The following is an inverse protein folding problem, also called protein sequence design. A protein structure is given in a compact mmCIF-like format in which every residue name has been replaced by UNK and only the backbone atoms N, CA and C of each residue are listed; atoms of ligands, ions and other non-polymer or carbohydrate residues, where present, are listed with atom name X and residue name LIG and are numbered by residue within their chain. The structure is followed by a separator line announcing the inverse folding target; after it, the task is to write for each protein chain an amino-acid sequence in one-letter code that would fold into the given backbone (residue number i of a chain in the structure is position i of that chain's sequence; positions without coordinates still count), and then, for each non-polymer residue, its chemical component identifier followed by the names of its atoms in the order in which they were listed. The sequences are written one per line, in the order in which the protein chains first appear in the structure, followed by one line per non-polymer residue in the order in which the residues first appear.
data_IF_385335351496
#
_entry.id   IF_385335351496
#
_cell.length_a   1.000
_cell.length_b   1.000
_cell.length_c   1.000
_cell.angle_alpha   90.00
_cell.angle_beta   90.00
_cell.angle_gamma   90.00
#
_symmetry.space_group_name_H-M   'P 1'
#
loop_
_entity.id
_entity.type
_entity.pdbx_description
1 polymer ?
#
# COMPACT_ATOMS: atom_id res chain seq x y z
N UNK A 1 21.08 -41.93 0.64
CA UNK A 1 22.07 -42.19 0.14
C UNK A 1 22.08 -41.12 -0.91
N UNK A 2 21.21 -40.42 -0.95
CA UNK A 2 21.05 -39.28 -2.36
C UNK A 2 21.33 -37.91 -2.56
N UNK A 3 21.34 -37.36 -0.76
CA UNK A 3 21.13 -35.79 -0.45
C UNK A 3 22.22 -35.51 -0.10
N UNK A 4 23.78 -35.85 -0.05
CA UNK A 4 24.88 -35.33 0.60
C UNK A 4 25.51 -34.90 -0.36
N UNK A 5 25.48 -34.91 -1.83
CA UNK A 5 25.78 -34.22 -3.10
C UNK A 5 25.45 -32.96 -3.15
N UNK A 6 24.38 -32.19 -3.19
CA UNK A 6 24.10 -31.07 -3.40
C UNK A 6 24.29 -30.24 -2.61
N UNK A 7 24.50 -30.25 -1.33
CA UNK A 7 25.41 -28.78 -0.22
C UNK A 7 26.97 -28.77 -0.62
N UNK A 8 27.68 -29.50 -1.40
CA UNK A 8 29.04 -28.71 -1.71
C UNK A 8 28.51 -28.02 -3.21
N UNK A 9 27.85 -27.68 -4.15
CA UNK A 9 27.86 -26.69 -5.18
C UNK A 9 27.74 -25.74 -4.77
N UNK A 10 27.28 -24.94 -3.46
CA UNK A 10 26.21 -23.61 -3.10
C UNK A 10 27.55 -22.97 -2.41
N UNK A 11 28.43 -23.76 -1.90
CA UNK A 11 29.87 -22.92 -1.54
C UNK A 11 30.79 -22.34 -2.11
N UNK A 12 30.80 -22.81 -3.51
CA UNK A 12 31.29 -22.16 -4.63
C UNK A 12 31.57 -21.00 -5.15
N UNK A 13 30.47 -20.25 -5.27
CA UNK A 13 30.10 -19.18 -5.85
C UNK A 13 30.26 -17.75 -5.33
N UNK A 14 30.35 -17.66 -3.69
CA UNK A 14 30.66 -17.31 -2.94
C UNK A 14 31.83 -16.16 -2.71
N UNK A 15 32.82 -16.40 -3.78
CA UNK A 15 34.36 -15.81 -3.69
C UNK A 15 34.72 -15.08 -4.65
N UNK A 16 33.54 -14.46 -5.47
CA UNK A 16 33.87 -13.80 -6.57
C UNK A 16 33.96 -12.72 -6.73
N UNK A 17 33.12 -11.42 -5.81
CA UNK A 17 32.74 -10.45 -5.62
C UNK A 17 33.22 -9.45 -5.01
N UNK A 18 34.21 -9.31 -4.64
CA UNK A 18 35.20 -8.33 -3.50
C UNK A 18 36.45 -7.58 -4.28
N UNK A 19 36.16 -6.84 -5.72
CA UNK A 19 37.15 -5.81 -5.80
C UNK A 19 36.33 -5.20 -6.97
N UNK A 20 36.04 -4.33 -7.13
CA UNK A 20 36.30 -2.68 -7.88
C UNK A 20 36.23 -1.66 -6.98
N UNK A 21 37.86 -1.11 -6.53
CA UNK A 21 37.88 0.35 -6.66
C UNK A 21 37.51 1.44 -6.13
N UNK A 22 38.12 2.29 -5.60
CA UNK A 22 37.90 3.30 -5.03
C UNK A 22 38.75 4.45 -5.66
N UNK A 23 38.14 5.43 -6.58
CA UNK A 23 39.13 6.49 -6.89
C UNK A 23 38.14 7.64 -6.25
N UNK A 24 38.34 8.82 -5.00
CA UNK A 24 39.28 9.79 -5.48
C UNK A 24 38.79 11.20 -6.23
N UNK A 25 38.05 12.33 -5.09
CA UNK A 25 38.16 13.25 -5.45
C UNK A 25 39.28 14.17 -6.24
N UNK A 26 38.83 15.20 -7.03
CA UNK A 26 39.52 16.68 -6.67
C UNK A 26 37.93 17.76 -6.59
N UNK A 27 37.60 18.47 -5.44
CA UNK A 27 37.97 19.71 -5.23
C UNK A 27 37.93 20.95 -6.38
N UNK A 28 37.09 21.13 -6.82
CA UNK A 28 37.86 23.09 -7.42
C UNK A 28 36.69 24.15 -6.71
N UNK A 29 37.17 24.96 -6.11
CA UNK A 29 37.19 26.15 -5.45
C UNK A 29 36.78 27.59 -7.11
N UNK A 30 36.02 28.13 -7.13
CA UNK A 30 35.31 29.07 -7.45
C UNK A 30 34.58 30.30 -6.66
N UNK A 31 35.42 31.14 -5.99
CA UNK A 31 34.83 32.48 -5.88
C UNK A 31 34.31 33.39 -6.81
N UNK A 32 33.46 33.99 -7.21
CA UNK A 32 33.69 35.14 -7.29
C UNK A 32 32.35 36.26 -7.02
N UNK A 33 32.18 37.51 -6.53
CA UNK A 33 31.79 38.69 -6.58
C UNK A 33 29.71 38.75 -6.10
N UNK A 34 29.78 39.27 -5.18
CA UNK A 34 28.57 39.92 -4.46
C UNK A 34 28.57 41.00 -5.28
N UNK A 35 27.58 42.14 -5.96
CA UNK A 35 26.75 43.18 -5.73
C UNK A 35 26.38 43.48 -5.04
N UNK A 36 26.18 44.72 -4.10
CA UNK A 36 25.28 44.69 -2.78
C UNK A 36 24.25 45.88 -3.54
N UNK A 37 22.98 46.25 -3.16
CA UNK A 37 21.95 46.61 -3.91
C UNK A 37 21.36 47.85 -4.02
N UNK A 38 20.59 48.39 -4.98
CA UNK A 38 19.75 49.97 -4.74
C UNK A 38 19.07 50.00 -3.54
N UNK A 39 19.34 51.32 -2.61
CA UNK A 39 18.20 51.33 -1.48
C UNK A 39 16.51 51.39 -1.82
N UNK A 40 15.74 50.45 -1.33
CA UNK A 40 14.32 50.67 -1.57
C UNK A 40 13.72 51.81 -0.62
N UNK A 41 13.37 52.83 -1.33
CA UNK A 41 12.55 53.73 -0.65
C UNK A 41 11.02 52.94 0.89
N UNK A 42 11.07 53.91 1.96
CA UNK A 42 10.09 53.41 2.99
C UNK A 42 9.00 53.69 2.57
N UNK A 43 8.36 52.56 3.24
CA UNK A 43 6.72 52.73 3.52
C UNK A 43 5.99 51.16 3.17
N UNK A 44 6.32 50.34 3.72
CA UNK A 44 5.57 48.77 3.69
C UNK A 44 5.20 48.43 4.73
N UNK A 45 3.92 48.04 5.98
CA UNK A 45 3.52 47.56 6.16
C UNK A 45 4.19 46.55 6.71
N UNK A 46 4.69 45.71 7.47
CA UNK A 46 4.98 44.68 8.30
C UNK A 46 4.16 43.78 8.73
N UNK A 47 3.74 43.03 7.41
CA UNK A 47 3.16 41.79 7.55
C UNK A 47 4.77 40.45 7.87
N UNK A 48 4.41 40.51 9.25
CA UNK A 48 5.66 39.39 9.25
C UNK A 48 5.34 38.13 8.92
N UNK A 49 6.06 37.90 7.78
CA UNK A 49 6.06 36.47 6.56
C UNK A 49 5.87 35.14 8.19
N UNK A 50 5.00 34.46 8.11
CA UNK A 50 4.94 33.31 9.32
C UNK A 50 5.86 32.45 8.67
N UNK A 51 6.43 31.99 10.13
CA UNK A 51 7.86 31.81 9.83
C UNK A 51 7.73 30.10 9.52
N UNK A 52 8.76 29.44 9.21
CA UNK A 52 8.26 27.79 8.70
C UNK A 52 8.04 26.68 9.59
N UNK A 53 8.41 27.24 10.89
CA UNK A 53 7.47 26.44 12.07
C UNK A 53 6.09 26.45 12.36
N UNK A 54 5.45 27.66 12.02
CA UNK A 54 3.78 28.02 11.65
C UNK A 54 3.43 27.49 10.34
N UNK A 55 3.94 27.07 9.56
CA UNK A 55 3.49 26.31 8.39
C UNK A 55 3.86 24.49 8.53
N UNK A 56 4.43 24.15 9.56
CA UNK A 56 4.12 23.09 9.87
C UNK A 56 2.77 22.28 9.95
N UNK A 57 2.54 21.50 9.32
CA UNK A 57 1.17 20.70 9.21
C UNK A 57 0.73 20.43 10.74
N UNK A 58 -0.35 20.89 11.59
CA UNK A 58 -0.42 20.32 12.62
C UNK A 58 -0.44 18.42 12.27
N UNK A 59 1.21 18.33 13.37
CA UNK A 59 0.89 16.74 13.20
C UNK A 59 -0.44 16.28 13.90
N UNK A 60 -1.20 15.28 13.55
CA UNK A 60 -2.42 14.66 14.02
C UNK A 60 -1.99 14.53 15.54
N UNK A 61 -2.86 15.14 16.30
CA UNK A 61 -2.47 14.87 18.07
C UNK A 61 -3.07 14.12 18.02
N UNK A 62 -2.71 12.69 18.15
CA UNK A 62 -3.01 11.50 18.75
C UNK A 62 -3.92 11.69 20.15
N UNK A 63 -5.47 12.10 19.59
CA UNK A 63 -6.03 12.56 21.05
C UNK A 63 -6.24 11.08 21.80
N UNK A 64 -5.05 10.62 22.39
CA UNK A 64 -5.14 9.22 23.58
C UNK A 64 -6.34 9.50 24.63
N UNK A 65 -7.44 9.76 23.91
CA UNK A 65 -8.82 9.83 25.04
C UNK A 65 -8.51 8.46 25.22
N UNK A 66 -8.21 7.74 26.33
CA UNK A 66 -8.16 6.55 27.10
C UNK A 66 -9.83 5.75 27.10
N UNK A 67 -9.74 5.57 25.96
CA UNK A 67 -11.06 4.64 26.00
C UNK A 67 -11.79 3.90 27.49
N UNK A 68 -12.69 4.14 27.92
CA UNK A 68 -13.20 3.61 29.36
C UNK A 68 -13.07 2.02 29.17
N UNK A 69 -13.29 1.53 30.76
CA UNK A 69 -13.76 0.22 30.95
C UNK A 69 -14.50 -0.39 29.93
N UNK A 70 -15.84 0.31 29.69
CA UNK A 70 -16.66 -0.46 29.09
C UNK A 70 -16.49 -0.59 27.70
N UNK A 71 -16.00 0.33 26.89
CA UNK A 71 -15.57 0.32 25.45
C UNK A 71 -14.32 -0.13 25.17
N UNK A 72 -13.51 -0.51 26.33
CA UNK A 72 -12.50 -1.40 26.13
C UNK A 72 -12.75 -2.78 26.21
N UNK A 73 -13.50 -2.91 26.65
CA UNK A 73 -14.32 -4.66 27.03
C UNK A 73 -14.81 -4.92 26.36
N UNK A 74 -15.49 -4.05 24.98
CA UNK A 74 -16.34 -4.15 23.87
C UNK A 74 -15.35 -4.86 23.13
N UNK A 75 -14.35 -3.23 22.67
CA UNK A 75 -13.01 -3.84 21.54
C UNK A 75 -12.53 -5.05 21.96
N UNK A 76 -12.42 -5.58 23.56
CA UNK A 76 -11.83 -6.95 23.29
C UNK A 76 -12.42 -8.28 23.06
N UNK A 77 -13.98 -7.93 23.39
CA UNK A 77 -14.78 -9.18 23.07
C UNK A 77 -14.82 -8.85 21.12
N UNK A 78 -15.03 -7.93 20.75
CA UNK A 78 -14.74 -7.78 19.30
C UNK A 78 -13.39 -8.81 18.65
N UNK A 79 -12.37 -8.43 19.10
CA UNK A 79 -11.12 -8.65 18.91
C UNK A 79 -11.05 -9.88 19.29
N UNK A 80 -11.74 -10.96 20.39
CA UNK A 80 -12.12 -11.82 20.67
C UNK A 80 -12.31 -12.81 19.50
N UNK A 81 -13.71 -12.70 19.17
CA UNK A 81 -14.71 -13.41 18.71
C UNK A 81 -13.89 -13.23 16.82
N UNK A 82 -13.26 -12.24 16.16
CA UNK A 82 -12.85 -12.39 15.26
C UNK A 82 -11.59 -12.82 15.38
N UNK A 83 -10.38 -13.31 16.49
CA UNK A 83 -10.14 -14.25 16.75
C UNK A 83 -10.27 -15.82 16.38
N UNK A 84 -11.37 -15.60 17.31
CA UNK A 84 -11.81 -16.84 17.26
C UNK A 84 -12.10 -17.63 16.28
N UNK A 85 -13.10 -16.73 15.13
CA UNK A 85 -13.63 -17.48 13.77
C UNK A 85 -12.51 -17.62 12.91
N UNK A 86 -11.65 -16.57 12.76
CA UNK A 86 -10.14 -16.80 12.15
C UNK A 86 -9.45 -18.24 12.61
N UNK A 87 -9.60 -18.59 13.50
CA UNK A 87 -9.09 -19.64 13.87
C UNK A 87 -9.97 -21.26 14.20
N UNK A 88 -10.98 -21.14 13.71
CA UNK A 88 -11.99 -21.96 13.35
C UNK A 88 -12.00 -23.26 13.27
N UNK A 89 -11.07 -23.27 12.30
CA UNK A 89 -11.24 -24.69 11.63
C UNK A 89 -9.90 -25.26 12.27
N UNK A 90 -9.04 -24.69 12.90
CA UNK A 90 -8.22 -25.41 13.60
C UNK A 90 -8.95 -25.98 15.08
N UNK A 91 -10.02 -25.39 15.76
CA UNK A 91 -10.70 -25.75 16.65
C UNK A 91 -12.09 -26.71 16.28
N UNK A 92 -12.36 -26.81 15.38
CA UNK A 92 -13.40 -27.62 14.56
C UNK A 92 -14.78 -26.79 15.15
N UNK A 93 -14.52 -25.35 15.58
CA UNK A 93 -15.99 -24.73 15.73
C UNK A 93 -16.15 -23.52 14.70
N UNK A 94 -15.76 -23.74 13.17
CA UNK A 94 -16.39 -22.78 12.09
C UNK A 94 -18.36 -22.90 12.45
N UNK A 95 -18.58 -22.55 11.62
CA UNK A 95 -20.41 -21.99 11.59
C UNK A 95 -20.27 -22.88 9.96
N UNK A 96 -20.95 -24.08 10.41
CA UNK A 96 -21.57 -24.83 9.67
C UNK A 96 -23.07 -24.47 8.80
N UNK A 97 -23.03 -24.94 7.26
CA UNK A 97 -24.09 -24.67 6.74
C UNK A 97 -24.74 -25.85 6.00
N UNK A 98 -25.47 -26.88 6.82
CA UNK A 98 -26.14 -28.15 6.00
C UNK A 98 -26.61 -28.53 4.98
N UNK A 99 -26.25 -27.39 3.74
CA UNK A 99 -26.69 -27.53 2.55
C UNK A 99 -25.26 -28.09 1.81
N UNK A 100 -24.64 -27.64 2.58
CA UNK A 100 -23.14 -27.91 0.83
C UNK A 100 -21.96 -27.55 2.03
N UNK A 101 -20.89 -28.31 1.82
CA UNK A 101 -19.29 -27.80 2.62
C UNK A 101 -18.98 -26.50 2.16
N UNK A 102 -18.99 -26.10 0.76
CA UNK A 102 -18.47 -24.72 0.32
C UNK A 102 -19.41 -23.89 0.65
N UNK A 103 -20.35 -23.91 0.91
CA UNK A 103 -21.63 -22.95 2.08
C UNK A 103 -21.08 -22.81 3.15
N UNK A 104 -20.24 -23.28 3.48
CA UNK A 104 -19.85 -23.52 5.16
C UNK A 104 -18.45 -22.41 5.43
N UNK A 105 -17.88 -22.90 4.25
CA UNK A 105 -16.58 -21.97 3.98
C UNK A 105 -16.92 -20.29 3.95
N UNK A 106 -18.07 -20.19 3.24
CA UNK A 106 -18.51 -18.61 2.53
C UNK A 106 -18.92 -18.28 3.55
N UNK A 107 -19.94 -18.93 4.67
CA UNK A 107 -20.47 -18.49 5.71
C UNK A 107 -19.74 -18.52 6.86
N UNK A 108 -18.36 -18.76 7.01
CA UNK A 108 -17.01 -18.54 7.97
C UNK A 108 -16.73 -17.13 7.61
N UNK A 109 -16.30 -16.91 6.58
CA UNK A 109 -15.52 -16.01 5.45
C UNK A 109 -16.52 -14.66 5.90
N UNK A 110 -18.33 -14.29 5.84
CA UNK A 110 -19.16 -13.66 5.71
C UNK A 110 -18.95 -13.58 7.28
N UNK A 111 -19.20 -14.14 8.40
CA UNK A 111 -19.36 -14.12 9.46
C UNK A 111 -18.05 -13.15 9.86
N UNK A 112 -16.74 -13.59 9.31
CA UNK A 112 -15.48 -13.01 10.29
C UNK A 112 -15.57 -11.62 9.63
N UNK A 113 -15.93 -11.15 8.47
CA UNK A 113 -15.98 -9.75 7.52
C UNK A 113 -17.16 -9.45 8.42
N UNK A 114 -18.02 -9.66 8.82
CA UNK A 114 -18.98 -9.04 9.54
C UNK A 114 -18.30 -8.24 11.08
N UNK A 115 -18.00 -9.00 11.64
CA UNK A 115 -16.95 -9.12 13.05
C UNK A 115 -15.82 -7.98 12.70
N UNK A 116 -15.05 -8.24 11.72
CA UNK A 116 -13.87 -7.08 11.17
C UNK A 116 -14.90 -5.78 11.34
N UNK A 117 -15.73 -5.73 10.69
CA UNK A 117 -16.43 -4.63 10.14
C UNK A 117 -17.18 -3.76 11.34
N UNK A 118 -17.43 -4.77 12.09
CA UNK A 118 -18.18 -4.09 13.41
C UNK A 118 -16.94 -3.77 14.27
N UNK A 119 -15.36 -4.44 14.65
CA UNK A 119 -14.30 -3.76 14.90
C UNK A 119 -13.91 -2.56 14.69
N UNK A 120 -14.01 -2.40 12.62
CA UNK A 120 -13.54 -1.24 12.44
C UNK A 120 -14.78 0.13 12.71
N UNK A 121 -16.06 -0.50 12.81
CA UNK A 121 -17.22 0.40 13.86
C UNK A 121 -17.09 1.41 14.07
N UNK A 122 -16.61 0.18 15.88
CA UNK A 122 -15.98 0.53 16.69
C UNK A 122 -14.92 1.75 17.26
N UNK A 123 -13.76 1.32 15.96
CA UNK A 123 -12.70 2.21 15.58
C UNK A 123 -13.42 3.94 15.50
N UNK A 124 -13.88 3.76 14.39
CA UNK A 124 -14.14 4.74 13.87
C UNK A 124 -15.35 6.03 14.73
N UNK A 125 -16.52 5.26 15.52
CA UNK A 125 -17.17 6.00 16.22
C UNK A 125 -16.47 5.74 17.36
N UNK A 126 -15.56 5.62 17.74
CA UNK A 126 -14.96 6.19 19.27
C UNK A 126 -13.46 7.31 18.94
N UNK A 127 -13.32 7.56 17.55
CA UNK A 127 -11.94 8.15 16.85
C UNK A 127 -10.58 7.47 17.37
N UNK A 128 -10.48 6.54 17.77
CA UNK A 128 -9.82 5.93 18.25
C UNK A 128 -9.10 4.77 17.40
N UNK A 129 -7.64 4.80 17.12
CA UNK A 129 -6.90 4.08 16.31
C UNK A 129 -5.74 3.73 17.32
N UNK A 130 -5.16 2.47 17.35
CA UNK A 130 -3.96 1.87 17.94
C UNK A 130 -2.97 0.98 17.09
N UNK A 131 -2.46 0.59 17.89
CA UNK A 131 -1.01 -0.09 16.98
C UNK A 131 -1.87 -1.69 16.76
N UNK A 132 -2.90 -2.14 18.08
CA UNK A 132 -3.77 -3.41 18.03
C UNK A 132 -4.62 -3.69 16.91
N UNK A 133 -5.20 -2.18 16.02
CA UNK A 133 -5.87 -2.27 15.25
C UNK A 133 -5.24 -1.92 13.60
N UNK A 134 -3.34 -1.27 13.95
CA UNK A 134 -3.00 -2.35 12.82
C UNK A 134 -2.60 -3.57 12.94
N UNK A 135 -2.08 -4.15 13.52
CA UNK A 135 -2.16 -5.78 13.80
C UNK A 135 -3.54 -6.55 13.06
N UNK A 136 -4.22 -5.87 13.68
CA UNK A 136 -5.37 -6.62 12.86
C UNK A 136 -5.47 -6.19 11.31
N UNK A 137 -5.04 -5.25 10.92
CA UNK A 137 -4.92 -4.90 9.42
C UNK A 137 -4.56 -6.13 8.92
N UNK A 138 -2.93 -5.89 9.18
CA UNK A 138 -1.70 -6.81 8.49
C UNK A 138 -1.84 -8.45 9.16
N UNK A 139 -3.04 -8.61 9.53
CA UNK A 139 -3.46 -10.49 10.01
C UNK A 139 -4.51 -10.72 9.36
N UNK A 140 -5.06 -9.65 8.46
CA UNK A 140 -6.14 -9.92 7.54
C UNK A 140 -5.80 -9.02 6.53
N UNK A 141 -5.06 -8.81 5.59
CA UNK A 141 -5.04 -7.94 4.64
C UNK A 141 -4.40 -9.19 3.86
N UNK A 142 -4.13 -10.35 3.96
CA UNK A 142 -3.06 -11.39 2.97
C UNK A 142 -4.40 -12.49 3.07
N UNK A 143 -5.65 -12.42 3.66
CA UNK A 143 -6.47 -13.30 4.12
C UNK A 143 -7.58 -13.76 2.76
N UNK A 144 -7.33 -15.09 2.78
CA UNK A 144 -8.17 -15.92 1.16
C UNK A 144 -8.57 -15.80 0.52
N UNK A 145 -10.06 -14.97 1.88
CA UNK A 145 -11.47 -14.53 1.87
C UNK A 145 -11.31 -13.36 1.19
N UNK A 146 -11.99 -13.03 -0.21
CA UNK A 146 -11.98 -11.38 -0.48
C UNK A 146 -12.86 -10.61 0.18
N UNK A 147 -13.75 -11.29 0.93
CA UNK A 147 -14.86 -10.16 1.96
C UNK A 147 -14.00 -9.70 3.07
N UNK A 148 -13.34 -10.63 3.73
CA UNK A 148 -12.35 -10.55 4.63
C UNK A 148 -11.79 -9.32 4.15
N UNK A 149 -10.57 -9.61 3.00
CA UNK A 149 -9.24 -8.67 2.81
C UNK A 149 -10.06 -7.35 2.00
N UNK A 150 -11.18 -7.11 1.87
CA UNK A 150 -12.15 -6.05 1.63
C UNK A 150 -12.38 -5.00 2.86
N UNK A 151 -12.82 -5.62 4.27
CA UNK A 151 -13.09 -5.19 5.33
C UNK A 151 -11.51 -4.71 5.83
N UNK A 152 -10.13 -5.92 5.73
CA UNK A 152 -8.88 -5.33 6.28
C UNK A 152 -8.57 -3.84 5.36
N UNK A 153 -9.06 -3.77 3.90
CA UNK A 153 -8.68 -2.82 3.58
C UNK A 153 -9.26 -1.33 4.05
N UNK A 154 -10.52 -1.67 4.16
CA UNK A 154 -11.36 -0.16 4.71
C UNK A 154 -10.45 -0.23 6.24
N UNK A 155 -10.56 -1.06 7.00
CA UNK A 155 -9.98 -0.93 8.29
C UNK A 155 -8.83 0.05 8.31
N UNK A 156 -7.67 -0.27 7.25
CA UNK A 156 -6.68 0.50 6.60
C UNK A 156 -6.61 1.96 6.61
N UNK A 157 -7.90 2.16 5.53
CA UNK A 157 -8.17 2.96 5.30
C UNK A 157 -8.50 4.32 5.97
N UNK A 158 -9.01 3.89 6.90
CA UNK A 158 -9.69 4.76 8.45
C UNK A 158 -8.50 5.05 9.41
N UNK A 159 -7.13 4.41 9.43
CA UNK A 159 -6.32 4.98 9.82
C UNK A 159 -5.02 5.80 9.15
N UNK A 160 -4.56 6.23 10.26
CA UNK A 160 -3.53 7.17 9.54
C UNK A 160 -2.35 6.22 8.73
N UNK A 161 -1.67 6.92 7.83
CA UNK A 161 -1.29 5.99 6.82
C UNK A 161 -0.17 5.09 7.75
N UNK A 162 -0.11 3.96 7.52
CA UNK A 162 1.07 2.87 8.03
C UNK A 162 1.44 2.08 7.15
N UNK A 163 2.97 2.32 7.08
CA UNK A 163 4.00 1.41 6.11
C UNK A 163 4.02 0.58 6.24
N UNK A 164 4.29 0.06 7.13
CA UNK A 164 4.24 -1.62 7.38
C UNK A 164 3.04 -2.53 7.19
N UNK A 165 1.50 -1.91 6.94
CA UNK A 165 0.48 -2.13 6.91
C UNK A 165 0.54 -2.30 4.70
N UNK A 166 0.81 -0.77 4.62
CA UNK A 166 1.28 -0.70 3.06
C UNK A 166 2.00 -1.83 2.51
N UNK A 167 3.04 -2.14 2.84
CA UNK A 167 4.02 -3.60 2.29
C UNK A 167 3.29 -4.50 2.69
N UNK A 168 2.26 -5.17 3.80
CA UNK A 168 1.20 -6.21 3.86
C UNK A 168 0.42 -6.13 2.79
N UNK A 169 0.12 -5.18 2.38
CA UNK A 169 -1.27 -5.28 1.26
C UNK A 169 -0.15 -5.55 -0.07
N UNK A 170 0.94 -4.67 -0.20
CA UNK A 170 1.21 -4.71 -1.41
C UNK A 170 2.05 -6.44 -1.79
N UNK A 171 2.39 -6.87 -0.76
CA UNK A 171 2.83 -8.32 -0.87
C UNK A 171 1.62 -9.35 -0.58
N UNK A 172 0.21 -8.83 0.15
CA UNK A 172 -1.52 -9.71 -0.90
C UNK A 172 -1.28 -9.57 -2.15
N UNK A 173 -1.03 -8.52 -2.58
CA UNK A 173 -1.71 -7.88 -3.82
C UNK A 173 -1.11 -9.02 -5.12
N UNK A 174 0.29 -9.41 -4.91
CA UNK A 174 1.31 -10.39 -6.14
C UNK A 174 0.25 -11.47 -6.36
N UNK A 175 -0.07 -12.13 -5.55
CA UNK A 175 -1.15 -13.63 -5.39
C UNK A 175 -2.37 -13.36 -5.71
N UNK A 176 -3.07 -12.20 -5.36
CA UNK A 176 -4.66 -11.81 -5.58
C UNK A 176 -4.41 -11.87 -7.35
N UNK A 177 -6.32 -12.75 -7.19
CA UNK A 177 -7.13 -12.96 -8.42
C UNK A 177 -8.57 -11.95 -8.20
N UNK A 178 -8.36 -11.09 -7.32
CA UNK A 178 -9.98 -10.55 -7.34
C UNK A 178 -9.51 -9.20 -7.82
N UNK A 179 -9.90 -8.72 -9.02
CA UNK A 179 -9.79 -7.49 -9.54
C UNK A 179 -10.58 -6.42 -8.61
N UNK A 180 -11.77 -6.41 -7.99
CA UNK A 180 -11.85 -5.65 -7.22
C UNK A 180 -11.34 -5.25 -5.46
N UNK A 181 -11.12 -6.28 -5.04
CA UNK A 181 -9.75 -6.14 -4.18
C UNK A 181 -8.35 -4.89 -4.47
N UNK A 182 -7.97 -5.61 -5.61
CA UNK A 182 -6.72 -4.91 -6.63
C UNK A 182 -7.44 -3.34 -6.74
N UNK A 183 -8.55 -3.34 -7.26
CA UNK A 183 -8.95 -1.36 -7.24
C UNK A 183 -9.28 -1.16 -6.13
N UNK A 184 -9.58 -1.66 -4.85
CA UNK A 184 -9.45 -0.73 -3.85
C UNK A 184 -8.21 -0.77 -3.23
N UNK A 185 -7.07 -1.30 -3.03
CA UNK A 185 -5.86 -1.48 -2.68
C UNK A 185 -5.21 -0.50 -3.73
N UNK A 186 -5.64 -0.10 -4.74
CA UNK A 186 -4.93 0.57 -5.80
C UNK A 186 -5.20 2.04 -5.37
N UNK A 187 -6.27 2.36 -4.78
CA UNK A 187 -7.11 3.34 -3.96
C UNK A 187 -6.35 3.76 -2.28
N UNK A 188 -6.13 2.69 -2.14
CA UNK A 188 -5.70 2.92 -0.46
C UNK A 188 -3.80 3.60 -0.67
N UNK A 189 -3.32 2.64 -1.74
CA UNK A 189 -1.37 2.81 -2.09
C UNK A 189 -1.44 4.23 -2.63
N UNK A 190 -2.47 4.88 -3.47
CA UNK A 190 -1.75 6.17 -3.39
C UNK A 190 -2.10 7.21 -2.19
N UNK A 191 -1.45 6.56 -0.80
CA UNK A 191 -1.44 7.34 0.66
C UNK A 191 -0.28 7.42 0.71
N UNK A 192 1.02 6.48 -0.01
CA UNK A 192 2.08 6.16 0.52
C UNK A 192 3.20 6.10 -0.81
N UNK A 193 3.31 7.31 -0.97
CA UNK A 193 3.92 8.06 -2.18
C UNK A 193 5.50 7.30 -1.89
N UNK A 194 6.18 7.00 -0.47
CA UNK A 194 7.11 6.57 -0.29
C UNK A 194 7.73 5.33 -0.44
N UNK A 195 6.20 4.28 -0.96
CA UNK A 195 6.38 3.13 -1.14
C UNK A 195 6.58 3.02 -2.95
N UNK A 196 6.38 4.47 -3.32
CA UNK A 196 6.20 4.30 -4.92
C UNK A 196 6.81 3.36 -5.37
N UNK A 197 8.37 2.99 -5.78
CA UNK A 197 8.84 2.17 -6.48
C UNK A 197 8.60 0.72 -6.15
N UNK A 198 7.90 0.21 -4.99
CA UNK A 198 7.57 -1.35 -4.13
C UNK A 198 6.04 -0.91 -5.11
N UNK A 199 5.26 0.09 -5.11
CA UNK A 199 4.23 0.04 -5.89
C UNK A 199 3.75 -0.26 -7.15
N UNK A 200 4.72 0.20 -8.28
CA UNK A 200 4.84 0.52 -9.85
C UNK A 200 5.62 -0.85 -10.12
N UNK A 201 6.90 -1.79 -8.90
CA UNK A 201 7.01 -2.89 -9.59
C UNK A 201 5.65 -4.19 -9.40
N UNK A 202 4.73 -4.15 -8.37
CA UNK A 202 3.92 -4.70 -8.06
C UNK A 202 2.78 -4.49 -9.40
N UNK A 203 2.59 -3.74 -9.63
CA UNK A 203 1.77 -3.13 -10.68
C UNK A 203 2.37 -3.17 -12.20
N UNK A 204 3.31 -3.29 -12.12
CA UNK A 204 4.24 -3.80 -13.74
C UNK A 204 3.92 -5.25 -13.81
N UNK A 205 4.13 -5.79 -12.83
CA UNK A 205 4.19 -7.62 -12.77
C UNK A 205 2.87 -7.78 -12.73
N UNK A 206 1.83 -7.36 -11.97
CA UNK A 206 0.39 -7.47 -12.36
C UNK A 206 -0.05 -7.44 -13.54
N UNK A 207 -0.15 -6.26 -14.30
CA UNK A 207 0.11 -6.26 -15.76
C UNK A 207 0.35 -7.07 -16.19
N UNK A 208 1.53 -7.80 -16.50
CA UNK A 208 1.94 -8.43 -17.45
C UNK A 208 1.97 -9.97 -17.01
N UNK A 209 2.07 -10.47 -15.74
CA UNK A 209 1.42 -11.76 -15.08
C UNK A 209 0.06 -12.31 -14.56
N UNK A 210 -0.41 -10.69 -13.91
CA UNK A 210 -1.53 -11.14 -13.35
C UNK A 210 -2.93 -11.66 -13.69
N UNK A 211 -3.77 -12.56 -13.47
CA UNK A 211 -4.98 -13.00 -14.11
C UNK A 211 -5.77 -11.39 -15.23
N UNK A 212 -6.10 -12.51 -16.25
CA UNK A 212 -6.67 -11.17 -17.21
C UNK A 212 -7.73 -10.21 -16.49
N UNK A 213 -8.53 -10.47 -15.02
CA UNK A 213 -9.33 -9.48 -14.88
C UNK A 213 -8.65 -8.40 -13.98
N UNK A 214 -7.72 -8.78 -13.10
CA UNK A 214 -6.44 -8.25 -12.38
C UNK A 214 -5.75 -7.34 -13.24
N UNK A 215 -5.38 -8.00 -14.06
CA UNK A 215 -4.16 -7.25 -15.06
C UNK A 215 -5.09 -5.97 -16.25
N UNK A 216 -6.48 -6.10 -15.93
CA UNK A 216 -7.08 -5.53 -16.85
C UNK A 216 -7.41 -3.97 -15.77
N UNK A 217 -7.88 -4.46 -14.35
CA UNK A 217 -8.58 -3.72 -14.08
C UNK A 217 -7.22 -2.44 -13.27
N UNK A 218 -6.03 -3.24 -12.97
CA UNK A 218 -4.68 -1.86 -12.90
C UNK A 218 -4.71 -1.45 -14.37
N UNK A 219 -5.05 -2.19 -15.18
CA UNK A 219 -4.46 -1.02 -16.66
C UNK A 219 -5.96 0.06 -16.56
N UNK A 220 -6.56 -0.36 -15.77
CA UNK A 220 -8.34 0.83 -16.11
C UNK A 220 -8.18 1.64 -15.33
N UNK A 221 -7.21 1.81 -14.41
CA UNK A 221 -7.44 2.60 -12.61
C UNK A 221 -6.09 2.74 -12.40
N UNK A 222 -5.08 2.99 -13.32
CA UNK A 222 -3.26 3.16 -13.14
C UNK A 222 -3.27 4.42 -13.12
N UNK A 223 -4.04 5.43 -13.86
CA UNK A 223 -3.82 6.86 -13.97
C UNK A 223 -3.81 7.96 -12.55
N UNK A 224 -3.92 7.75 -11.27
CA UNK A 224 -3.29 8.31 -10.84
C UNK A 224 -2.45 7.88 -9.56
N UNK A 225 -1.58 7.07 -10.22
CA UNK A 225 -0.44 6.25 -9.98
C UNK A 225 0.75 6.52 -10.62
N UNK A 226 0.07 7.23 -12.10
CA UNK A 226 1.15 7.98 -13.07
C UNK A 226 1.68 9.18 -12.23
N UNK A 227 3.07 8.77 -12.57
CA UNK A 227 4.11 10.55 -12.23
C UNK A 227 4.85 10.28 -13.28
N UNK A 228 6.01 11.37 -13.23
CA UNK A 228 7.13 11.78 -14.15
C UNK A 228 8.01 11.00 -14.16
N UNK A 229 8.04 10.40 -13.44
CA UNK A 229 9.62 9.21 -12.72
C UNK A 229 8.98 7.94 -13.15
N UNK A 230 7.65 7.57 -13.10
CA UNK A 230 7.13 6.25 -13.27
C UNK A 230 6.67 5.80 -14.66
N UNK A 231 6.04 7.08 -15.34
CA UNK A 231 5.38 6.92 -16.62
C UNK A 231 6.15 6.17 -17.68
N UNK A 232 7.37 6.22 -18.03
CA UNK A 232 8.55 4.89 -18.42
C UNK A 232 8.34 4.14 -18.18
N UNK A 233 8.14 3.68 -17.51
CA UNK A 233 7.93 1.99 -17.20
C UNK A 233 6.73 1.15 -17.71
N UNK A 234 5.59 2.40 -17.41
CA UNK A 234 4.03 1.46 -17.84
C UNK A 234 4.69 1.57 -19.46
N UNK A 235 4.94 2.79 -19.52
CA UNK A 235 5.23 2.79 -21.52
C UNK A 235 5.60 1.37 -22.17
N UNK A 236 6.93 1.02 -21.44
CA UNK A 236 7.70 -0.07 -21.45
C UNK A 236 6.69 -1.42 -21.48
N UNK A 237 6.05 -1.31 -20.29
CA UNK A 237 4.70 -2.76 -20.07
C UNK A 237 4.33 -2.59 -21.17
N UNK A 238 3.57 -0.92 -21.80
CA UNK A 238 2.70 -1.28 -22.99
C UNK A 238 3.30 -1.39 -23.78
N UNK A 239 4.65 -1.82 -24.03
CA UNK A 239 5.08 -2.22 -25.65
C UNK A 239 5.42 -3.83 -25.93
N UNK A 240 5.55 -4.45 -24.82
CA UNK A 240 5.06 -6.01 -24.60
C UNK A 240 4.03 -6.63 -24.46
N UNK A 241 3.00 -5.69 -24.24
CA UNK A 241 1.66 -6.58 -23.89
C UNK A 241 0.58 -6.66 -25.15
N UNK A 242 0.43 -7.92 -25.63
CA UNK A 242 -0.24 -7.91 -27.04
C UNK A 242 -1.50 -6.38 -27.32
N UNK A 243 -0.90 -6.29 -28.25
CA UNK A 243 -1.14 -4.79 -28.59
C UNK A 243 -2.53 -4.15 -29.23
N UNK A 244 -3.41 -5.71 -29.33
CA UNK A 244 -4.90 -5.27 -29.14
C UNK A 244 -5.54 -6.14 -28.31
N UNK A 245 -5.03 -6.13 -27.04
CA UNK A 245 -5.95 -6.82 -25.82
C UNK A 245 -6.13 -5.60 -24.87
N UNK A 246 -7.29 -5.84 -24.43
CA UNK A 246 -8.39 -4.79 -23.82
C UNK A 246 -7.05 -3.90 -22.24
N UNK A 247 -6.30 -4.59 -22.09
CA UNK A 247 -5.51 -3.72 -20.99
C UNK A 247 -4.20 -3.17 -21.96
N UNK A 248 -4.33 -3.87 -22.35
CA UNK A 248 -3.10 -2.89 -23.47
C UNK A 248 -3.54 -1.72 -23.96
N UNK A 249 -4.71 -1.59 -24.55
CA UNK A 249 -5.43 -0.23 -24.95
C UNK A 249 -6.01 0.84 -23.84
N UNK A 250 -6.23 0.37 -22.42
CA UNK A 250 -7.07 0.88 -21.54
C UNK A 250 -5.30 1.37 -20.96
N UNK A 251 -4.23 0.72 -21.22
CA UNK A 251 -3.42 1.43 -20.09
C UNK A 251 -2.00 2.20 -20.91
N UNK A 252 -2.32 2.50 -22.46
CA UNK A 252 -2.10 3.19 -23.34
C UNK A 252 -2.95 4.40 -23.27
N UNK A 253 -3.97 4.33 -22.92
CA UNK A 253 -4.99 5.40 -23.00
C UNK A 253 -4.97 6.25 -21.56
N UNK A 254 -4.62 5.70 -20.57
CA UNK A 254 -4.20 6.69 -19.23
C UNK A 254 -2.92 7.42 -19.29
N UNK A 255 -1.90 6.06 -19.59
CA UNK A 255 -0.34 6.75 -20.50
C UNK A 255 -0.66 8.47 -21.24
N UNK A 256 -1.72 8.09 -22.13
CA UNK A 256 -1.94 9.23 -23.05
C UNK A 256 -2.34 10.51 -22.44
N UNK A 257 -3.19 10.22 -21.81
CA UNK A 257 -4.11 11.12 -20.33
C UNK A 257 -3.03 12.01 -19.43
N UNK A 258 -2.10 10.54 -19.09
CA UNK A 258 -1.43 11.48 -18.13
C UNK A 258 -0.34 12.54 -18.51
N UNK A 259 0.15 12.14 -19.99
CA UNK A 259 0.79 13.22 -20.79
C UNK A 259 -0.07 14.93 -21.33
N UNK A 260 -1.36 14.22 -21.31
CA UNK A 260 -2.35 15.66 -21.97
C UNK A 260 -1.99 16.23 -20.80
N UNK A 261 -2.21 16.22 -19.63
CA UNK A 261 -2.31 16.86 -18.24
C UNK A 261 -0.71 17.36 -18.14
N UNK A 262 0.31 16.47 -18.21
CA UNK A 262 1.19 17.41 -18.08
C UNK A 262 1.90 18.39 -19.30
N UNK A 263 1.62 18.69 -20.10
CA UNK A 263 1.46 19.52 -21.08
C UNK A 263 0.21 20.90 -20.96
N UNK A 264 -0.33 20.86 -20.67
CA UNK A 264 -1.23 21.94 -20.17
C UNK A 264 -2.58 21.77 -20.37
N UNK A 265 -3.26 20.41 -20.86
CA UNK A 265 -4.19 20.14 -21.83
C UNK A 265 -4.51 20.58 -23.34
#
# INVERSE_FOLDING_TARGET
MKYLLSLLLVAAVSVLLLAVDAEKTPTALSANAKPQPPKPDASVATHREPTAEQLAPDAPKIQSEHLDDQRLQERQSLRREILELANCQQTYSCPQDDSDPRASDILAGKMLAEKLRAYADFHQNNDYFDEESSEMVRDFVDHSDGFVQEVAIDLMSMQAPNRENALALIESLQSSYDAKIVNQAMKELQRYPELQSQIDQMLAQSLQTGSLYVAQEVALNILPLLNSENVRTFEDVAMKLPQHSLRAKALKSNIREFRLRESGG
#
